data_IF_389816889169
#
_entry.id   IF_389816889169
#
_cell.length_a   1.000
_cell.length_b   1.000
_cell.length_c   1.000
_cell.angle_alpha   90.00
_cell.angle_beta   90.00
_cell.angle_gamma   90.00
#
_symmetry.space_group_name_H-M   'P 1'
#
loop_
_entity.id
_entity.type
_entity.pdbx_description
1 polymer ?
#
# COMPACT_ATOMS: atom_id res chain seq x y z
N UNK A 1 -22.95 -6.98 14.14
CA UNK A 1 -23.37 -5.53 14.32
C UNK A 1 -22.12 -4.68 13.51
N UNK A 2 -21.10 -4.61 14.05
CA UNK A 2 -19.95 -3.79 13.56
C UNK A 2 -19.60 -3.45 12.12
N UNK A 3 -19.80 -4.69 11.23
CA UNK A 3 -19.49 -4.65 9.56
C UNK A 3 -20.68 -4.10 9.12
N UNK A 4 -21.94 -4.10 9.04
CA UNK A 4 -23.23 -3.55 8.70
C UNK A 4 -22.67 -1.54 8.61
N UNK A 5 -22.03 -1.49 9.60
CA UNK A 5 -21.77 -0.01 10.02
C UNK A 5 -20.86 0.74 9.18
N UNK A 6 -19.65 -0.39 8.67
CA UNK A 6 -18.69 -0.04 8.02
C UNK A 6 -19.06 -0.27 6.74
N UNK A 7 -19.81 -0.78 5.96
CA UNK A 7 -20.13 -0.93 4.63
C UNK A 7 -21.10 0.51 4.48
N UNK A 8 -21.86 0.34 5.49
CA UNK A 8 -22.95 1.90 5.04
C UNK A 8 -21.91 3.15 5.08
N UNK A 9 -20.79 3.36 5.83
CA UNK A 9 -19.82 4.01 6.21
C UNK A 9 -19.48 4.61 4.47
N UNK A 10 -18.73 3.03 3.65
CA UNK A 10 -18.26 2.69 2.81
C UNK A 10 -19.57 2.85 1.52
N UNK A 11 -20.59 2.85 1.45
CA UNK A 11 -21.26 3.42 0.45
C UNK A 11 -21.76 4.88 0.47
N UNK A 12 -21.43 5.22 1.39
CA UNK A 12 -21.88 6.56 1.89
C UNK A 12 -20.64 7.75 1.33
N UNK A 13 -19.32 7.08 1.44
CA UNK A 13 -18.55 8.01 0.52
C UNK A 13 -18.29 7.87 -0.60
N UNK A 14 -18.44 6.37 -1.21
CA UNK A 14 -18.38 6.20 -2.58
C UNK A 14 -19.60 7.06 -3.50
N UNK A 15 -20.56 7.27 -2.68
CA UNK A 15 -21.66 8.25 -3.06
C UNK A 15 -21.45 9.67 -3.03
N UNK A 16 -20.71 10.20 -2.32
CA UNK A 16 -19.86 11.33 -2.46
C UNK A 16 -18.87 11.66 -3.71
N UNK A 17 -18.26 10.63 -4.46
CA UNK A 17 -17.49 10.72 -4.84
C UNK A 17 -18.33 11.38 -6.52
N UNK A 18 -19.54 10.93 -6.94
CA UNK A 18 -20.25 11.47 -7.67
C UNK A 18 -20.33 9.78 -8.75
N UNK A 19 -20.54 9.87 -10.05
CA UNK A 19 -20.55 8.95 -10.67
C UNK A 19 -19.29 8.33 -11.49
N UNK A 20 -18.92 7.45 -11.45
CA UNK A 20 -17.50 6.89 -11.79
C UNK A 20 -17.63 7.62 -13.57
N UNK A 21 -16.62 8.53 -14.07
CA UNK A 21 -16.23 8.85 -15.19
C UNK A 21 -16.33 7.43 -16.05
N UNK A 22 -16.93 7.44 -17.07
CA UNK A 22 -17.02 6.31 -18.36
C UNK A 22 -15.47 6.30 -18.71
N UNK A 23 -14.87 4.87 -18.61
CA UNK A 23 -13.48 4.46 -19.14
C UNK A 23 -13.56 4.46 -20.67
N UNK A 24 -14.39 4.72 -21.66
CA UNK A 24 -14.21 4.60 -22.75
C UNK A 24 -15.34 5.86 -23.14
N UNK A 25 -14.87 6.60 -24.28
CA UNK A 25 -16.26 7.53 -24.39
C UNK A 25 -17.13 7.15 -25.54
N UNK A 26 -16.96 5.75 -26.45
CA UNK A 26 -17.35 5.06 -27.07
C UNK A 26 -17.97 3.52 -26.45
N UNK A 27 -18.59 2.93 -26.96
CA UNK A 27 -19.18 1.71 -26.85
C UNK A 27 -17.83 0.49 -26.40
N UNK A 28 -18.03 -0.32 -25.83
CA UNK A 28 -16.54 -1.41 -25.80
C UNK A 28 -17.28 -2.77 -26.99
N UNK A 29 -16.94 -3.30 -27.93
CA UNK A 29 -17.34 -4.93 -28.37
C UNK A 29 -16.85 -5.78 -27.45
N UNK A 30 -17.89 -7.03 -27.47
CA UNK A 30 -17.86 -7.86 -26.79
C UNK A 30 -16.49 -8.95 -26.67
N UNK A 31 -15.38 -8.65 -27.96
CA UNK A 31 -14.11 -8.97 -28.35
C UNK A 31 -13.48 -8.38 -27.28
N UNK A 32 -13.68 -6.74 -27.21
CA UNK A 32 -12.61 -5.65 -26.27
C UNK A 32 -13.04 -6.23 -24.60
N UNK A 33 -14.07 -6.39 -24.25
CA UNK A 33 -14.66 -6.71 -22.71
C UNK A 33 -13.98 -8.19 -22.47
N UNK A 34 -14.01 -8.75 -23.48
CA UNK A 34 -13.40 -10.26 -23.14
C UNK A 34 -11.69 -10.17 -23.09
N UNK A 35 -11.07 -9.37 -23.79
CA UNK A 35 -9.75 -8.84 -23.64
C UNK A 35 -9.31 -8.15 -22.25
N UNK A 36 -10.07 -7.16 -22.16
CA UNK A 36 -9.71 -6.19 -21.10
C UNK A 36 -10.04 -7.29 -19.61
N UNK A 37 -11.25 -8.10 -19.89
CA UNK A 37 -11.34 -9.57 -18.57
C UNK A 37 -9.86 -9.86 -18.08
N UNK A 38 -9.53 -10.88 -19.11
CA UNK A 38 -8.45 -12.10 -18.98
C UNK A 38 -7.43 -11.10 -18.52
N UNK A 39 -6.97 -9.48 -18.89
CA UNK A 39 -5.73 -8.66 -18.65
C UNK A 39 -5.98 -8.26 -16.86
N UNK A 40 -7.35 -8.18 -16.67
CA UNK A 40 -7.83 -7.61 -15.30
C UNK A 40 -7.88 -8.82 -14.40
N UNK A 41 -8.26 -9.72 -14.88
CA UNK A 41 -8.14 -10.58 -14.00
C UNK A 41 -6.81 -11.55 -13.46
N UNK A 42 -5.53 -10.60 -14.40
CA UNK A 42 -4.35 -11.38 -13.91
C UNK A 42 -3.79 -11.21 -12.91
N UNK A 43 -3.18 -11.83 -12.11
CA UNK A 43 -2.61 -11.67 -11.02
C UNK A 43 -1.63 -11.22 -10.97
N UNK A 44 -1.15 -10.65 -12.26
CA UNK A 44 0.14 -9.54 -12.64
C UNK A 44 -0.50 -8.43 -12.60
N UNK A 45 -1.58 -8.31 -13.50
CA UNK A 45 -2.37 -6.94 -13.16
C UNK A 45 -2.33 -6.34 -11.82
N UNK A 46 -3.12 -7.61 -10.79
CA UNK A 46 -3.25 -7.30 -9.46
C UNK A 46 -2.09 -6.48 -8.82
N UNK A 47 -0.95 -7.04 -8.90
CA UNK A 47 0.29 -7.24 -8.54
C UNK A 47 0.94 -5.53 -8.62
N UNK A 48 0.30 -5.00 -10.03
CA UNK A 48 0.96 -3.87 -10.68
C UNK A 48 0.33 -3.18 -10.58
N UNK A 49 -1.24 -2.97 -10.03
CA UNK A 49 -1.99 -2.07 -9.70
C UNK A 49 -2.02 -1.80 -8.26
N UNK A 50 -1.52 -2.43 -7.50
CA UNK A 50 -1.24 -1.96 -5.97
C UNK A 50 0.28 -1.81 -5.47
N UNK A 51 0.87 -1.95 -7.02
CA UNK A 51 2.36 -1.05 -6.36
C UNK A 51 2.31 0.04 -7.34
N UNK A 52 1.14 0.61 -8.27
CA UNK A 52 1.09 1.94 -9.10
C UNK A 52 0.49 2.64 -7.59
N UNK A 53 -0.76 1.94 -6.95
CA UNK A 53 -1.20 3.03 -5.49
C UNK A 53 0.00 3.31 -5.08
N UNK A 54 0.92 1.93 -4.37
CA UNK A 54 1.49 2.76 -3.54
C UNK A 54 2.82 3.79 -3.65
N UNK A 55 3.00 3.70 -5.01
CA UNK A 55 4.06 4.85 -5.72
C UNK A 55 3.07 6.05 -5.85
N UNK A 56 1.98 6.15 -5.58
CA UNK A 56 0.62 7.24 -5.33
C UNK A 56 1.01 7.93 -4.51
N UNK A 57 0.67 6.96 -3.39
CA UNK A 57 0.65 7.28 -2.15
C UNK A 57 1.97 8.10 -1.68
N UNK A 58 3.17 7.56 -1.64
CA UNK A 58 4.53 7.87 -1.82
C UNK A 58 4.49 9.26 -2.01
N UNK A 59 4.44 9.54 -3.73
CA UNK A 59 4.38 10.62 -4.44
C UNK A 59 3.95 11.59 -3.59
N UNK A 60 2.43 11.75 -3.41
CA UNK A 60 1.73 12.50 -2.77
C UNK A 60 1.57 13.04 -1.66
N UNK A 61 2.34 12.40 -0.16
CA UNK A 61 2.69 12.08 0.84
C UNK A 61 3.96 13.05 0.88
N UNK A 62 4.77 13.01 -0.02
CA UNK A 62 5.94 13.51 -0.24
C UNK A 62 6.09 14.96 -0.79
N UNK A 63 5.69 15.38 -2.04
CA UNK A 63 5.44 16.54 -2.31
C UNK A 63 4.76 16.77 -1.70
N UNK A 64 3.63 16.65 -0.47
CA UNK A 64 2.93 17.62 0.30
C UNK A 64 3.43 18.36 1.34
N UNK A 65 4.52 16.92 1.72
CA UNK A 65 5.59 17.26 2.77
C UNK A 65 6.67 18.52 2.76
N UNK A 66 7.09 18.35 1.08
CA UNK A 66 7.54 19.57 0.83
C UNK A 66 7.06 20.58 0.29
N UNK A 67 6.24 20.53 -0.17
CA UNK A 67 5.14 21.53 -0.16
C UNK A 67 5.04 23.03 1.09
N UNK A 68 4.69 21.46 2.39
CA UNK A 68 4.59 22.43 3.71
C UNK A 68 5.80 22.57 4.60
N UNK A 69 7.01 22.13 4.04
CA UNK A 69 8.15 22.81 4.32
C UNK A 69 8.43 21.70 5.42
N UNK A 70 8.18 20.76 5.74
CA UNK A 70 7.62 19.43 7.07
C UNK A 70 8.80 18.48 7.00
N UNK A 71 9.29 18.52 5.67
CA UNK A 71 10.40 17.58 5.59
C UNK A 71 11.45 17.78 4.53
N UNK A 72 12.92 17.43 5.38
CA UNK A 72 14.24 17.72 4.90
C UNK A 72 14.07 17.31 3.40
N UNK A 73 15.34 17.52 2.79
CA UNK A 73 15.56 17.14 1.18
C UNK A 73 16.44 15.87 1.32
N UNK A 74 17.33 15.36 2.54
CA UNK A 74 18.07 14.70 2.90
C UNK A 74 16.95 13.33 3.23
N UNK A 75 15.92 14.12 3.98
CA UNK A 75 14.79 12.69 4.22
C UNK A 75 14.00 12.20 2.85
N UNK A 76 13.70 12.90 2.00
CA UNK A 76 12.68 12.93 0.83
C UNK A 76 14.22 12.01 0.00
N UNK A 77 15.45 12.25 -0.36
CA UNK A 77 16.10 11.35 -0.71
C UNK A 77 16.06 10.15 0.26
N UNK A 78 16.46 9.73 1.09
CA UNK A 78 16.39 8.86 1.92
C UNK A 78 15.17 7.87 1.44
N UNK A 79 13.41 8.70 1.48
CA UNK A 79 12.52 7.99 1.54
C UNK A 79 12.59 7.39 -0.15
N UNK A 80 13.17 8.08 -0.89
CA UNK A 80 13.17 7.35 -2.78
C UNK A 80 13.95 6.63 -2.52
N UNK A 81 15.30 6.30 -2.01
CA UNK A 81 15.91 5.03 -1.94
C UNK A 81 15.52 3.95 -1.16
N UNK A 82 14.87 3.85 -0.32
CA UNK A 82 13.49 3.18 0.28
C UNK A 82 12.59 2.78 -0.35
N UNK A 83 12.01 3.72 -1.47
CA UNK A 83 10.75 2.99 -2.59
C UNK A 83 11.14 2.80 -3.75
N UNK A 84 12.82 2.33 -3.93
CA UNK A 84 13.77 1.52 -4.84
C UNK A 84 12.87 -0.01 -5.04
N UNK A 85 12.24 -0.61 -3.99
CA UNK A 85 11.74 -1.98 -3.79
C UNK A 85 10.15 -1.81 -3.81
N UNK A 86 9.84 -3.50 -4.70
CA UNK A 86 8.48 -3.14 -3.99
C UNK A 86 8.31 -3.39 -2.69
N UNK A 87 8.97 -3.83 -1.88
CA UNK A 87 8.48 -4.29 -0.46
C UNK A 87 8.99 -2.95 0.09
N UNK A 88 9.77 -2.13 -0.07
CA UNK A 88 9.96 -0.93 0.34
C UNK A 88 8.87 0.27 0.14
N UNK A 89 8.62 0.43 -0.97
CA UNK A 89 7.42 1.08 -1.40
C UNK A 89 6.12 0.45 -0.93
N UNK A 90 5.59 -0.30 -0.95
CA UNK A 90 4.23 -1.09 0.52
C UNK A 90 4.57 -0.74 1.90
N UNK A 91 6.34 -1.31 2.54
CA UNK A 91 6.39 -0.45 4.08
C UNK A 91 6.06 0.97 3.88
N UNK A 92 6.40 1.74 3.09
CA UNK A 92 6.60 3.32 3.06
C UNK A 92 5.14 3.61 2.50
N UNK A 93 4.47 3.41 1.89
CA UNK A 93 3.14 3.59 1.78
C UNK A 93 1.72 3.54 2.66
N UNK A 94 2.41 2.00 3.63
CA UNK A 94 1.58 1.73 4.60
C UNK A 94 1.65 2.91 5.76
N UNK A 95 3.37 2.89 6.19
CA UNK A 95 3.78 4.29 7.24
C UNK A 95 2.83 5.47 6.62
N UNK A 96 2.83 5.99 5.73
CA UNK A 96 2.26 7.29 5.07
C UNK A 96 1.08 6.93 5.27
N UNK A 97 -0.01 6.30 4.65
CA UNK A 97 -1.02 6.21 5.18
C UNK A 97 -1.60 6.25 6.43
N UNK A 98 -0.85 5.78 7.76
CA UNK A 98 -0.99 5.92 9.11
C UNK A 98 -0.35 6.89 9.87
N UNK A 99 0.24 8.03 9.28
CA UNK A 99 0.57 9.18 9.96
C UNK A 99 0.54 10.23 8.83
N UNK A 100 0.17 11.86 9.77
CA UNK A 100 0.16 12.98 9.18
C UNK A 100 0.96 13.11 8.10
N UNK A 101 0.70 13.64 6.67
CA UNK A 101 1.89 14.72 6.55
C UNK A 101 3.33 15.92 7.40
N UNK A 102 2.80 16.31 8.26
CA UNK A 102 3.26 17.14 9.01
C UNK A 102 4.57 16.32 10.04
N UNK A 103 3.66 14.42 10.14
CA UNK A 103 5.18 13.39 10.64
C UNK A 103 5.84 13.30 9.70
N UNK A 104 6.04 13.54 8.75
CA UNK A 104 6.99 13.18 7.57
C UNK A 104 8.35 12.79 7.89
N UNK A 105 8.84 14.14 8.95
CA UNK A 105 10.63 13.98 9.18
C UNK A 105 10.73 12.78 10.29
N UNK A 106 9.41 12.54 11.30
CA UNK A 106 9.19 11.26 11.81
C UNK A 106 9.37 10.06 11.12
N UNK A 107 9.28 9.86 9.90
CA UNK A 107 8.87 8.50 9.20
C UNK A 107 9.87 7.45 9.95
N UNK A 108 9.66 6.62 10.02
CA UNK A 108 10.88 5.46 10.44
C UNK A 108 11.79 5.05 9.10
N UNK A 109 12.66 5.85 9.04
CA UNK A 109 13.39 5.04 8.16
C UNK A 109 14.21 4.17 8.59
N UNK A 110 13.96 3.19 8.87
CA UNK A 110 15.30 2.05 9.88
C UNK A 110 16.09 1.98 8.73
N UNK A 111 17.14 1.75 9.48
CA UNK A 111 18.56 0.95 8.79
C UNK A 111 17.60 -0.13 7.92
N UNK A 112 18.56 -0.41 6.93
CA UNK A 112 18.07 -2.21 5.90
C UNK A 112 17.76 -2.59 7.11
N UNK A 113 16.38 -3.48 6.95
CA UNK A 113 15.75 -4.83 7.76
C UNK A 113 17.06 -5.83 7.38
N UNK A 114 17.91 -5.67 9.00
CA UNK A 114 18.10 -6.96 9.23
C UNK A 114 17.94 -7.94 8.61
N UNK A 115 18.99 -8.83 7.97
CA UNK A 115 18.86 -10.53 7.26
C UNK A 115 18.01 -11.02 8.27
N UNK A 116 16.82 -11.63 8.32
CA UNK A 116 15.97 -12.85 9.06
C UNK A 116 16.80 -14.05 9.54
N UNK A 117 17.59 -13.78 10.89
CA UNK A 117 18.03 -15.21 10.88
C UNK A 117 17.07 -16.03 11.28
N UNK A 118 17.54 -17.59 10.42
CA UNK A 118 16.73 -18.67 11.09
C UNK A 118 16.43 -18.78 12.38
N UNK A 119 15.57 -19.37 12.77
CA UNK A 119 15.26 -19.51 14.24
C UNK A 119 16.33 -21.02 14.11
N UNK A 120 17.41 -20.81 14.90
CA UNK A 120 18.25 -22.30 15.60
C UNK A 120 17.17 -23.16 15.61
N UNK A 121 16.66 -24.59 15.06
CA UNK A 121 15.97 -25.21 15.81
C UNK A 121 16.94 -26.41 16.26
N UNK A 122 17.55 -25.94 17.33
CA UNK A 122 18.28 -26.83 18.28
C UNK A 122 17.48 -27.82 18.95
N UNK A 123 17.64 -29.30 18.92
CA UNK A 123 16.93 -30.29 19.57
C UNK A 123 17.43 -29.83 21.08
N UNK A 124 16.54 -29.15 21.70
CA UNK A 124 16.83 -28.90 22.98
C UNK A 124 15.94 -27.43 23.48
N UNK A 125 15.82 -26.49 22.77
CA UNK A 125 14.92 -25.64 23.26
C UNK A 125 13.61 -25.44 23.25
N UNK A 126 12.74 -24.74 24.36
CA UNK A 126 11.50 -25.15 24.61
C UNK A 126 9.94 -24.59 23.29
N UNK A 127 9.19 -25.72 23.10
CA UNK A 127 8.71 -24.85 21.81
C UNK A 127 8.09 -23.43 21.85
N UNK A 128 8.48 -22.43 20.37
CA UNK A 128 8.26 -21.07 20.66
C UNK A 128 6.70 -21.09 20.31
N UNK A 129 6.11 -22.00 20.00
CA UNK A 129 4.52 -21.99 19.73
C UNK A 129 3.60 -22.91 20.52
N UNK A 130 2.93 -22.61 21.75
CA UNK A 130 2.10 -23.30 22.39
C UNK A 130 0.46 -23.25 21.72
N UNK A 131 0.41 -24.77 21.06
CA UNK A 131 -1.17 -25.02 20.60
C UNK A 131 -1.98 -25.58 21.49
N UNK A 132 -2.63 -24.68 22.08
CA UNK A 132 -4.10 -24.55 22.95
C UNK A 132 -4.66 -25.90 21.89
N UNK A 133 -5.20 -26.63 22.61
CA UNK A 133 -6.13 -28.05 21.93
C UNK A 133 -7.33 -27.26 22.77
N UNK A 134 -8.38 -27.40 22.30
CA UNK A 134 -9.93 -27.28 22.40
C UNK A 134 -10.77 -28.58 23.29
#
# INVERSE_FOLDING_TARGET
MKSVQLDQLVERIDQAFGADMPFTDGGLSENDIATLNRVFADGGYQRYLQDQVNRQIIRDYLANAVVLNVISEEKVAACARRAGSVEGRSELSLHMLMNSVEQAEQLPLGADPEPLKPLGGGSGRPPHLNLIRS
#
